data_IF_165707150370
#
_entry.id   IF_165707150370
#
_cell.length_a   1.000
_cell.length_b   1.000
_cell.length_c   1.000
_cell.angle_alpha   90.00
_cell.angle_beta   90.00
_cell.angle_gamma   90.00
#
_symmetry.space_group_name_H-M   'P 1'
#
loop_
_entity.id
_entity.type
_entity.pdbx_description
1 polymer ?
#
# COMPACT_ATOMS: atom_id res chain seq x y z
N UNK A 1 14.10 4.53 -16.66
CA UNK A 1 14.36 3.95 -15.53
C UNK A 1 12.88 3.06 -15.20
N UNK A 2 13.21 1.75 -14.60
CA UNK A 2 11.80 1.78 -13.57
C UNK A 2 11.84 1.33 -12.70
N UNK A 3 11.03 1.70 -11.75
CA UNK A 3 10.81 1.34 -10.46
C UNK A 3 10.06 -0.27 -9.53
N UNK A 4 10.89 -0.97 -8.57
CA UNK A 4 10.32 -2.20 -8.36
C UNK A 4 9.95 -1.40 -6.80
N UNK A 5 9.05 -2.01 -6.38
CA UNK A 5 8.02 -1.38 -4.97
C UNK A 5 8.57 -3.39 -4.24
N UNK A 6 8.54 -3.09 -3.03
CA UNK A 6 8.81 -4.43 -2.77
C UNK A 6 7.60 -4.67 -1.30
N UNK A 7 7.45 -5.49 -0.42
CA UNK A 7 6.93 -4.88 0.81
C UNK A 7 7.65 -4.20 2.36
N UNK A 8 8.85 -4.52 1.95
CA UNK A 8 9.47 -4.86 3.09
C UNK A 8 10.94 -4.51 2.68
N UNK A 9 11.86 -3.43 3.38
CA UNK A 9 12.95 -3.46 3.48
C UNK A 9 13.99 -4.52 3.06
N UNK A 10 13.93 -5.40 3.65
CA UNK A 10 14.77 -6.47 3.51
C UNK A 10 14.72 -7.57 2.05
N UNK A 11 13.79 -7.31 1.86
CA UNK A 11 12.76 -8.06 0.02
C UNK A 11 13.36 -7.29 -0.84
N UNK A 12 13.01 -5.58 -0.49
CA UNK A 12 13.90 -4.78 -1.32
C UNK A 12 14.99 -4.61 -1.28
N UNK A 13 16.18 -4.80 -0.81
CA UNK A 13 17.79 -5.28 -0.55
C UNK A 13 18.15 -6.42 -1.45
N UNK A 14 17.46 -7.35 -1.08
CA UNK A 14 17.92 -8.95 -1.73
C UNK A 14 17.21 -8.68 -3.49
N UNK A 15 16.52 -7.82 -3.60
CA UNK A 15 16.41 -7.34 -5.16
C UNK A 15 16.62 -6.69 -6.07
N UNK A 16 17.52 -5.81 -4.70
CA UNK A 16 18.19 -4.59 -5.21
C UNK A 16 19.60 -5.00 -5.79
N UNK A 17 20.34 -6.06 -5.08
CA UNK A 17 21.82 -7.12 -5.00
C UNK A 17 21.47 -7.50 -6.55
N UNK A 18 20.19 -8.14 -6.35
CA UNK A 18 20.03 -8.93 -7.78
C UNK A 18 20.51 -8.16 -9.08
N UNK A 19 19.31 -6.77 -9.29
CA UNK A 19 19.07 -6.53 -10.64
C UNK A 19 20.35 -5.14 -10.36
N UNK A 20 21.24 -5.32 -9.71
CA UNK A 20 22.44 -4.22 -9.55
C UNK A 20 22.13 -3.16 -9.20
N UNK A 21 20.88 -2.57 -8.36
CA UNK A 21 20.56 -1.52 -7.77
C UNK A 21 21.40 -1.39 -6.63
N UNK A 22 22.37 -0.97 -6.59
CA UNK A 22 23.67 -1.29 -5.07
C UNK A 22 23.99 0.37 -4.64
N UNK A 23 23.55 1.51 -4.99
CA UNK A 23 23.54 2.24 -4.78
C UNK A 23 22.35 2.68 -3.75
N UNK A 24 22.62 2.83 -2.42
CA UNK A 24 21.67 3.28 -1.18
C UNK A 24 20.97 4.43 -1.44
N UNK A 25 19.95 5.01 -1.36
CA UNK A 25 19.56 6.33 -1.27
C UNK A 25 18.34 6.18 -0.13
N UNK A 26 17.88 7.44 0.25
CA UNK A 26 16.99 7.71 1.26
C UNK A 26 15.63 6.95 0.43
N UNK A 27 15.00 5.70 1.12
CA UNK A 27 13.72 5.41 1.03
C UNK A 27 13.99 4.22 -0.08
N UNK A 28 15.15 3.97 -0.90
CA UNK A 28 15.32 3.48 -1.86
C UNK A 28 17.44 2.70 -1.78
N UNK A 29 17.00 2.14 -3.04
CA UNK A 29 18.48 1.63 -3.58
C UNK A 29 18.39 2.07 -5.09
N UNK A 30 19.12 2.74 -6.02
CA UNK A 30 19.46 2.48 -7.46
C UNK A 30 20.50 2.25 -8.19
N UNK A 31 20.69 1.69 -9.22
CA UNK A 31 21.30 1.21 -10.06
C UNK A 31 20.78 -0.13 -10.77
N UNK A 32 21.83 -0.48 -12.18
CA UNK A 32 21.36 -1.20 -13.18
C UNK A 32 20.37 -0.99 -13.85
N UNK A 33 19.92 0.31 -13.77
CA UNK A 33 18.57 0.84 -14.60
C UNK A 33 17.02 0.98 -13.69
N UNK A 34 17.08 0.50 -12.42
CA UNK A 34 16.60 0.35 -11.42
C UNK A 34 16.25 0.98 -10.56
N UNK A 35 15.06 1.59 -9.76
CA UNK A 35 15.28 2.31 -8.28
C UNK A 35 13.70 0.87 -7.72
N UNK A 36 14.60 0.55 -6.68
CA UNK A 36 14.41 0.11 -5.96
C UNK A 36 13.86 0.37 -4.73
N UNK A 37 12.38 0.42 -4.14
CA UNK A 37 11.44 1.25 -3.05
C UNK A 37 11.06 0.32 -2.16
N UNK A 38 10.41 0.23 -0.86
CA UNK A 38 9.56 -0.43 -0.18
C UNK A 38 8.61 0.17 0.47
N UNK A 39 7.30 -0.64 0.66
CA UNK A 39 6.22 0.06 1.72
C UNK A 39 6.86 -0.80 2.86
N UNK A 40 5.78 -0.69 4.22
CA UNK A 40 6.23 -1.24 5.34
C UNK A 40 5.43 -1.77 6.19
N UNK A 41 4.42 -2.40 5.10
CA UNK A 41 3.02 -2.77 5.42
C UNK A 41 2.30 -1.94 4.68
N UNK A 42 1.26 -1.29 4.98
CA UNK A 42 0.63 -0.66 4.65
C UNK A 42 0.73 1.01 5.08
N UNK A 43 1.14 1.38 3.63
CA UNK A 43 1.41 3.04 3.94
C UNK A 43 0.17 4.20 3.92
N UNK A 44 -1.36 3.33 3.54
CA UNK A 44 -2.27 4.12 3.38
C UNK A 44 -3.52 3.54 3.92
N UNK A 45 -4.17 3.92 4.11
CA UNK A 45 -5.56 2.94 5.17
C UNK A 45 -6.73 3.79 4.67
N UNK A 46 -7.87 3.58 4.91
CA UNK A 46 -9.46 4.23 5.13
C UNK A 46 -9.21 4.99 6.07
N UNK A 47 -10.07 6.08 5.67
CA UNK A 47 -10.28 6.92 6.44
C UNK A 47 -11.10 6.62 7.83
N UNK A 48 -11.54 7.18 8.79
CA UNK A 48 -11.88 6.70 9.87
C UNK A 48 -12.98 7.92 10.09
N UNK A 49 -14.25 7.76 10.30
CA UNK A 49 -15.20 8.56 10.30
C UNK A 49 -15.50 9.74 10.99
N UNK A 50 -14.42 10.44 11.31
CA UNK A 50 -14.38 12.01 11.53
C UNK A 50 -13.60 12.30 10.26
N UNK A 51 -12.74 11.93 9.39
CA UNK A 51 -12.41 11.76 8.28
C UNK A 51 -13.83 12.16 7.35
N UNK A 52 -15.16 11.72 7.26
CA UNK A 52 -16.04 11.97 6.78
C UNK A 52 -17.17 13.03 7.68
N UNK A 53 -16.94 13.91 8.36
CA UNK A 53 -17.31 14.87 9.16
C UNK A 53 -18.23 14.43 10.66
N UNK A 54 -18.33 12.43 10.87
CA UNK A 54 -19.03 12.03 11.85
C UNK A 54 -17.57 11.82 12.90
N UNK A 55 -18.80 12.48 13.90
CA UNK A 55 -18.33 12.86 15.31
C UNK A 55 -18.49 12.56 16.18
N UNK A 56 -17.93 11.85 17.06
CA UNK A 56 -18.17 10.98 18.19
C UNK A 56 -19.09 10.27 18.78
N UNK A 57 -19.15 9.24 19.46
CA UNK A 57 -19.83 8.25 19.94
C UNK A 57 -21.63 8.17 19.78
N UNK A 58 -22.48 8.68 19.05
CA UNK A 58 -24.12 9.47 19.52
C UNK A 58 -24.67 8.21 18.40
N UNK A 59 -26.07 7.66 18.47
CA UNK A 59 -27.01 6.96 18.36
C UNK A 59 -27.24 7.44 17.14
N UNK A 60 -27.70 8.61 17.10
CA UNK A 60 -27.84 9.57 15.43
C UNK A 60 -27.02 9.40 14.46
N UNK A 61 -25.30 9.10 14.43
CA UNK A 61 -24.75 8.95 13.53
C UNK A 61 -24.52 7.57 13.34
N UNK A 62 -25.36 6.76 13.71
CA UNK A 62 -25.51 5.10 13.14
C UNK A 62 -26.70 4.84 12.14
N UNK A 63 -26.16 4.24 11.46
CA UNK A 63 -25.29 3.75 10.56
C UNK A 63 -24.26 4.42 10.08
N UNK A 64 -22.86 3.95 10.44
CA UNK A 64 -21.42 5.07 9.64
C UNK A 64 -21.96 4.88 8.43
N UNK A 65 -22.17 4.70 7.29
CA UNK A 65 -22.08 4.36 5.77
C UNK A 65 -21.50 5.11 4.86
N UNK A 66 -20.06 5.30 4.73
CA UNK A 66 -19.23 6.54 4.03
C UNK A 66 -20.36 6.37 2.62
N UNK A 67 -20.57 7.30 1.15
CA UNK A 67 -20.85 7.29 0.41
C UNK A 67 -19.68 6.96 -0.67
N UNK A 68 -18.43 7.10 -0.06
CA UNK A 68 -17.11 6.59 -0.75
C UNK A 68 -16.14 6.81 0.10
N UNK A 69 -15.42 5.81 0.35
CA UNK A 69 -14.24 5.33 0.99
C UNK A 69 -13.05 6.29 0.56
N UNK A 70 -12.45 6.79 1.37
CA UNK A 70 -11.09 7.92 1.20
C UNK A 70 -9.67 7.06 1.86
N UNK A 71 -8.39 7.47 0.86
CA UNK A 71 -7.40 6.55 1.51
C UNK A 71 -6.41 7.86 2.36
N UNK A 72 -6.20 7.83 3.13
CA UNK A 72 -5.76 8.47 3.94
C UNK A 72 -3.83 8.06 4.19
N UNK A 73 -2.93 8.76 4.38
CA UNK A 73 -1.84 8.17 4.79
C UNK A 73 -1.92 7.39 6.34
N UNK A 74 -1.78 6.57 6.74
CA UNK A 74 -1.59 5.42 8.13
C UNK A 74 -1.33 6.75 9.11
N UNK A 75 -2.30 6.90 9.83
CA UNK A 75 -1.91 7.30 11.19
C UNK A 75 -1.38 6.95 12.17
N UNK A 76 -0.98 7.37 13.65
CA UNK A 76 -0.38 6.92 14.60
C UNK A 76 -0.77 7.91 16.01
N UNK A 77 -1.15 7.22 17.01
CA UNK A 77 -1.84 7.81 17.73
C UNK A 77 -0.90 8.97 18.30
N UNK A 78 -1.37 10.53 18.17
CA UNK A 78 -1.19 11.68 19.03
C UNK A 78 -1.95 11.96 20.79
N UNK A 79 -1.11 13.12 21.53
CA UNK A 79 -1.61 13.91 22.47
C UNK A 79 -2.82 13.74 22.37
N UNK A 80 -3.78 14.30 21.16
CA UNK A 80 -5.02 14.62 21.08
C UNK A 80 -5.31 13.82 19.38
N UNK A 81 -5.93 12.52 19.61
CA UNK A 81 -6.83 12.03 18.57
C UNK A 81 -5.50 10.88 17.99
N UNK A 82 -4.98 11.26 16.70
CA UNK A 82 -4.65 10.83 15.79
C UNK A 82 -4.11 11.56 14.67
N UNK A 83 -2.77 11.58 14.17
CA UNK A 83 -2.18 12.40 12.94
C UNK A 83 -1.49 11.35 11.99
N UNK A 84 -1.08 12.05 10.86
CA UNK A 84 -0.25 10.88 10.05
C UNK A 84 1.65 10.59 10.54
N UNK A 85 1.56 9.07 10.26
CA UNK A 85 2.93 8.69 10.49
C UNK A 85 3.86 9.32 9.88
N UNK A 86 4.83 10.61 10.25
CA UNK A 86 5.81 10.98 9.62
C UNK A 86 6.47 10.44 8.77
N UNK A 87 7.34 9.47 8.89
CA UNK A 87 7.85 8.55 8.78
C UNK A 87 7.44 7.63 7.24
N UNK A 88 6.02 7.36 7.00
CA UNK A 88 5.17 6.95 6.34
C UNK A 88 4.41 7.62 5.35
N UNK A 89 4.78 9.42 5.72
CA UNK A 89 4.59 10.91 4.80
C UNK A 89 5.57 10.89 3.94
N UNK A 90 6.75 10.79 4.37
CA UNK A 90 7.92 10.83 3.77
C UNK A 90 8.08 9.48 2.85
N UNK A 91 8.05 8.27 3.00
CA UNK A 91 8.07 7.13 1.96
C UNK A 91 7.45 7.14 1.05
N UNK A 92 5.97 7.76 1.14
CA UNK A 92 5.08 8.36 0.29
C UNK A 92 5.54 9.09 -0.99
N UNK A 93 5.91 10.33 -0.29
CA UNK A 93 7.04 11.22 -0.92
C UNK A 93 7.48 10.44 -2.08
N UNK A 94 8.58 9.57 -1.70
CA UNK A 94 9.93 9.31 -1.98
C UNK A 94 9.60 8.53 -3.30
N UNK A 95 8.02 7.77 -2.77
CA UNK A 95 7.43 6.22 -3.72
C UNK A 95 6.89 7.03 -4.64
N UNK A 96 6.17 8.38 -4.47
CA UNK A 96 5.51 9.47 -5.50
C UNK A 96 6.70 9.72 -6.77
N UNK A 97 7.47 10.06 -6.39
CA UNK A 97 8.29 10.64 -6.71
C UNK A 97 9.25 10.04 -8.43
N UNK A 98 9.26 8.24 -7.55
CA UNK A 98 9.58 7.08 -8.29
C UNK A 98 9.02 6.78 -9.06
N UNK A 99 7.69 6.48 -9.01
CA UNK A 99 6.14 6.12 -9.36
C UNK A 99 5.84 6.97 -10.75
N UNK A 100 6.25 8.45 -10.71
CA UNK A 100 5.51 9.06 -11.79
C UNK A 100 6.79 9.46 -12.31
N UNK A 101 8.63 9.27 -12.28
CA UNK A 101 9.20 9.30 -12.78
C UNK A 101 9.90 7.69 -13.45
N UNK A 102 9.13 6.95 -13.30
CA UNK A 102 9.61 5.84 -13.82
C UNK A 102 8.75 5.52 -15.64
N UNK A 103 9.29 4.54 -16.28
CA UNK A 103 8.52 4.10 -17.96
C UNK A 103 7.69 2.70 -17.41
N UNK A 104 7.89 2.41 -16.26
CA UNK A 104 7.13 0.79 -15.54
C UNK A 104 7.36 0.82 -14.18
N UNK A 105 6.22 0.13 -13.56
CA UNK A 105 6.78 -0.17 -11.88
C UNK A 105 6.43 -1.84 -12.21
N UNK A 106 7.37 -2.29 -11.41
CA UNK A 106 7.07 -3.90 -11.00
C UNK A 106 6.60 -3.92 -9.62
N UNK A 107 5.87 -4.47 -9.66
CA UNK A 107 5.07 -4.74 -7.90
C UNK A 107 5.47 -6.14 -7.14
N UNK A 108 6.54 -6.10 -6.38
CA UNK A 108 7.11 -7.00 -5.91
C UNK A 108 6.50 -7.05 -4.53
N UNK A 109 5.35 -6.59 -4.12
CA UNK A 109 4.63 -7.15 -2.60
C UNK A 109 4.28 -8.13 -2.50
N UNK A 110 3.78 -9.14 -1.53
CA UNK A 110 3.83 -10.50 -1.18
C UNK A 110 2.52 -10.83 -2.24
N UNK A 111 2.89 -12.12 -2.79
CA UNK A 111 2.01 -12.57 -3.19
C UNK A 111 0.86 -13.40 -2.64
N UNK A 112 -0.38 -12.31 -2.29
CA UNK A 112 -1.18 -12.89 -2.27
C UNK A 112 -2.43 -11.16 -2.15
N UNK A 113 -3.62 -11.32 -1.51
CA UNK A 113 -4.45 -10.13 -1.32
C UNK A 113 -3.83 -8.87 -0.95
N UNK A 114 -3.65 -8.84 0.49
CA UNK A 114 -2.71 -7.71 1.28
C UNK A 114 -1.52 -7.59 0.67
N UNK A 115 -0.80 -8.29 -0.29
CA UNK A 115 0.29 -7.71 -0.90
C UNK A 115 -0.09 -6.69 -2.06
N UNK A 116 -1.41 -6.98 -2.69
CA UNK A 116 -2.02 -6.41 -3.80
C UNK A 116 -2.69 -5.39 -3.47
N UNK A 117 -3.51 -5.31 -2.34
CA UNK A 117 -4.28 -4.24 -1.69
C UNK A 117 -3.59 -2.74 -1.16
N UNK A 118 -1.98 -3.26 -0.26
CA UNK A 118 -0.93 -2.66 -0.35
C UNK A 118 -0.49 -2.00 -1.70
N UNK A 119 -0.03 -2.53 -2.75
CA UNK A 119 0.13 -1.67 -3.79
C UNK A 119 -1.25 -0.74 -4.31
N UNK A 120 -2.10 -1.29 -4.66
CA UNK A 120 -3.05 -0.70 -5.12
C UNK A 120 -3.36 0.23 -4.65
N UNK A 121 -3.75 0.24 -3.00
CA UNK A 121 -4.35 1.45 -2.02
C UNK A 121 -3.14 2.76 -2.47
N UNK A 122 -1.99 2.49 -2.38
CA UNK A 122 -0.54 3.27 -2.69
C UNK A 122 -0.62 4.03 -3.85
N UNK A 123 -1.08 3.11 -5.03
CA UNK A 123 -1.07 3.68 -6.05
C UNK A 123 -2.16 4.18 -6.69
N UNK A 124 -3.07 4.09 -6.46
CA UNK A 124 -4.62 5.14 -6.19
C UNK A 124 -4.69 6.59 -5.63
N UNK A 125 -3.76 6.65 -4.25
CA UNK A 125 -3.54 7.35 -3.46
C UNK A 125 -2.67 8.53 -4.07
N UNK A 126 -1.47 7.94 -4.48
CA UNK A 126 -0.75 8.56 -5.14
C UNK A 126 -1.18 9.37 -6.21
N UNK A 127 -2.46 8.64 -7.16
CA UNK A 127 -2.40 9.22 -8.25
C UNK A 127 -2.11 8.80 -9.54
N UNK A 128 -1.08 8.13 -9.49
CA UNK A 128 -0.39 7.47 -10.80
C UNK A 128 -0.67 6.89 -11.42
N UNK A 129 -0.55 7.20 -13.05
CA UNK A 129 -0.80 6.64 -14.17
C UNK A 129 0.31 5.69 -14.98
N UNK A 130 1.73 5.76 -14.10
CA UNK A 130 2.80 4.86 -14.81
C UNK A 130 1.74 3.15 -14.83
N UNK A 131 2.44 2.64 -16.18
CA UNK A 131 1.75 1.06 -16.36
C UNK A 131 2.60 0.73 -15.04
N UNK A 132 2.02 -0.37 -14.94
CA UNK A 132 2.60 -1.62 -13.80
C UNK A 132 2.53 -2.90 -14.42
N UNK A 133 3.63 -3.80 -13.52
CA UNK A 133 3.44 -5.35 -14.16
C UNK A 133 3.74 -5.92 -12.75
N UNK A 134 3.59 -7.29 -12.53
CA UNK A 134 3.29 -7.97 -10.97
C UNK A 134 4.71 -9.08 -11.64
N UNK A 135 5.38 -8.56 -10.22
CA UNK A 135 6.27 -9.87 -9.57
C UNK A 135 5.53 -10.98 -8.93
N UNK A 136 5.14 -12.22 -9.80
CA UNK A 136 4.58 -13.00 -8.58
C UNK A 136 5.38 -14.27 -8.28
N UNK A 137 5.65 -14.01 -6.83
CA UNK A 137 7.05 -15.52 -6.50
C UNK A 137 6.54 -15.63 -4.99
N UNK A 138 6.48 -16.84 -4.85
CA UNK A 138 6.56 -17.25 -3.63
C UNK A 138 7.99 -17.60 -2.73
N UNK A 139 8.61 -17.47 -3.57
CA UNK A 139 10.02 -17.96 -2.40
C UNK A 139 11.37 -16.35 -3.18
N UNK A 140 12.00 -16.09 -2.04
CA UNK A 140 13.27 -15.15 -1.99
C UNK A 140 14.52 -15.33 -2.58
N UNK A 141 14.59 -16.92 -3.14
CA UNK A 141 15.56 -17.11 -3.48
C UNK A 141 15.94 -16.46 -5.07
N UNK A 142 17.38 -16.22 -4.82
CA UNK A 142 17.95 -15.89 -6.26
C UNK A 142 17.34 -16.50 -7.56
N UNK A 143 17.26 -17.60 -7.51
CA UNK A 143 16.93 -17.95 -8.59
C UNK A 143 15.04 -17.56 -8.89
N UNK A 144 14.78 -17.44 -7.67
CA UNK A 144 13.46 -17.50 -8.14
C UNK A 144 12.87 -15.71 -8.31
N UNK A 145 13.48 -14.85 -7.63
CA UNK A 145 13.41 -13.67 -7.67
C UNK A 145 14.30 -13.40 -9.72
N UNK A 146 15.28 -13.90 -9.75
CA UNK A 146 15.82 -13.64 -11.30
C UNK A 146 14.45 -14.53 -12.15
N UNK A 147 14.20 -15.16 -11.88
CA UNK A 147 13.27 -15.72 -12.87
C UNK A 147 11.66 -15.92 -12.57
N UNK A 148 11.26 -14.46 -11.93
CA UNK A 148 10.23 -13.87 -11.73
C UNK A 148 10.48 -12.72 -12.59
N UNK A 149 11.39 -11.77 -12.15
CA UNK A 149 11.58 -11.00 -13.21
C UNK A 149 12.10 -10.87 -14.45
N UNK A 150 12.07 -12.16 -15.34
CA UNK A 150 12.11 -12.64 -16.35
C UNK A 150 10.33 -12.99 -16.88
N UNK A 151 10.02 -13.48 -16.10
CA UNK A 151 8.28 -13.91 -16.06
C UNK A 151 7.15 -13.02 -15.77
N UNK A 152 7.50 -11.84 -15.83
CA UNK A 152 6.41 -10.37 -15.42
C UNK A 152 5.46 -10.71 -15.82
N UNK A 153 3.99 -10.40 -15.11
CA UNK A 153 2.75 -10.43 -15.32
C UNK A 153 2.04 -9.48 -15.28
N UNK A 154 1.00 -9.34 -16.37
CA UNK A 154 -0.05 -8.15 -16.68
C UNK A 154 -0.46 -7.92 -14.68
N UNK A 155 -0.06 -6.41 -14.47
CA UNK A 155 -0.61 -5.93 -13.48
C UNK A 155 -2.62 -6.24 -13.60
N UNK A 156 -2.82 -6.38 -14.58
CA UNK A 156 -4.70 -6.75 -14.71
C UNK A 156 -5.15 -7.72 -14.61
N UNK A 157 -4.22 -8.64 -14.66
CA UNK A 157 -4.32 -10.17 -14.31
C UNK A 157 -5.08 -10.53 -12.81
N UNK A 158 -4.41 -9.29 -11.65
CA UNK A 158 -5.03 -9.45 -10.74
C UNK A 158 -5.61 -8.46 -9.90
N UNK A 159 -6.31 -8.10 -11.17
CA UNK A 159 -7.81 -7.24 -10.65
C UNK A 159 -8.46 -7.40 -9.53
N UNK A 160 -9.44 -8.53 -10.35
CA UNK A 160 -10.15 -9.01 -9.53
C UNK A 160 -9.44 -10.12 -7.98
N UNK A 161 -8.12 -10.25 -7.60
CA UNK A 161 -7.71 -10.16 -6.63
C UNK A 161 -8.01 -9.09 -5.58
N UNK A 162 -7.65 -8.05 -6.16
CA UNK A 162 -7.79 -6.31 -5.47
C UNK A 162 -9.26 -6.05 -5.33
N UNK A 163 -10.11 -6.41 -6.18
CA UNK A 163 -11.35 -5.95 -5.95
C UNK A 163 -11.90 -6.78 -4.70
N UNK A 164 -11.52 -7.80 -4.62
CA UNK A 164 -11.64 -8.77 -3.23
C UNK A 164 -11.46 -8.29 -1.93
N UNK A 165 -10.06 -7.96 -1.94
CA UNK A 165 -9.00 -7.30 -0.79
C UNK A 165 -10.03 -6.36 -0.66
N UNK A 166 -10.13 -5.21 -1.72
CA UNK A 166 -10.82 -4.20 -0.95
C UNK A 166 -12.00 -4.33 -0.74
N UNK A 167 -13.13 -4.87 -0.90
CA UNK A 167 -14.33 -5.53 -0.81
C UNK A 167 -14.31 -6.01 1.04
N UNK A 168 -13.70 -6.98 0.88
CA UNK A 168 -12.77 -7.21 2.79
C UNK A 168 -12.58 -5.88 3.30
N UNK A 169 -11.57 -5.07 3.20
CA UNK A 169 -10.99 -4.00 4.08
C UNK A 169 -12.13 -3.12 3.72
N UNK A 170 -12.79 -2.76 3.14
CA UNK A 170 -14.25 -1.64 3.12
C UNK A 170 -15.34 -2.24 4.37
N UNK A 171 -15.69 -3.91 4.34
CA UNK A 171 -16.43 -4.50 5.25
C UNK A 171 -15.81 -4.56 6.24
N UNK A 172 -14.88 -5.10 6.72
CA UNK A 172 -14.43 -4.89 7.91
C UNK A 172 -14.01 -3.87 8.60
N UNK A 173 -13.94 -2.87 7.67
CA UNK A 173 -14.18 -1.20 8.45
C UNK A 173 -15.28 -1.24 8.84
N UNK A 174 -16.79 -0.85 8.00
CA UNK A 174 -18.17 -0.85 8.02
C UNK A 174 -18.46 -1.37 9.48
N UNK A 175 -18.45 -3.10 9.48
CA UNK A 175 -18.88 -3.96 10.76
C UNK A 175 -17.73 -3.40 12.40
N UNK A 176 -16.79 -2.90 11.81
CA UNK A 176 -15.82 -2.54 13.01
C UNK A 176 -16.33 -1.56 13.63
N UNK A 177 -16.51 -0.28 12.89
CA UNK A 177 -16.81 0.88 12.97
C UNK A 177 -18.24 0.82 14.15
N UNK A 178 -19.33 0.25 13.19
CA UNK A 178 -20.41 0.35 13.60
C UNK A 178 -20.92 -0.61 14.71
N UNK A 179 -20.28 -1.87 14.62
CA UNK A 179 -20.08 -2.52 16.13
C UNK A 179 -19.72 -2.12 17.22
N UNK A 180 -18.21 -1.50 17.24
CA UNK A 180 -18.04 -0.80 18.28
C UNK A 180 -18.23 0.80 18.77
N UNK A 181 -18.80 1.87 18.06
CA UNK A 181 -20.00 2.23 18.32
C UNK A 181 -21.34 1.96 19.02
N UNK A 182 -22.07 1.49 18.03
CA UNK A 182 -23.28 0.55 18.64
C UNK A 182 -23.03 0.09 20.13
N UNK A 183 -21.48 -1.04 20.26
CA UNK A 183 -21.83 -1.13 21.68
C UNK A 183 -21.27 -0.31 23.13
N UNK A 184 -20.12 0.59 22.35
CA UNK A 184 -19.72 1.79 23.35
C UNK A 184 -21.39 2.86 23.66
N UNK A 185 -22.57 2.86 23.30
CA UNK A 185 -23.36 3.12 23.46
C UNK A 185 -24.33 2.51 24.04
N UNK A 186 -24.46 1.07 24.03
CA UNK A 186 -25.58 0.79 25.10
C UNK A 186 -24.82 0.12 26.05
N UNK A 187 -24.10 0.43 26.19
CA UNK A 187 -23.00 0.37 27.34
C UNK A 187 -23.05 1.30 28.57
#
# INVERSE_FOLDING_TARGET
>A
MKTIIAEKPSVAREIARIVGATKREEGYFEGGGYAVTWAFGHLVQLAMPDGYGIRGFVRDNLPVIPDSFTLIPRQVKAEKGYKPDSGVVSQIKIISRLFNGSEQIIVATDAGREGELIFRYLYHYIGCATPFVRLWISSLTDKAIRDGLRNLEAGSKYDNLYLAAKARSESDWLVGINGTQALSIAA
#
